data_IF_146501768778
#
_entry.id   IF_146501768778
#
_cell.length_a   1.000
_cell.length_b   1.000
_cell.length_c   1.000
_cell.angle_alpha   90.00
_cell.angle_beta   90.00
_cell.angle_gamma   90.00
#
_symmetry.space_group_name_H-M   'P 1'
#
loop_
_entity.id
_entity.type
_entity.pdbx_description
1 polymer ?
#
# COMPACT_ATOMS: atom_id res chain seq x y z
N UNK A 1 -6.32 -27.69 -70.63
CA UNK A 1 -6.90 -26.72 -69.40
C UNK A 1 -5.73 -26.47 -68.18
N UNK A 2 -5.36 -25.35 -68.77
CA UNK A 2 -4.88 -23.85 -69.21
C UNK A 2 -3.54 -23.46 -69.32
N UNK A 3 -3.59 -22.52 -70.28
CA UNK A 3 -2.12 -22.10 -70.78
C UNK A 3 -1.59 -20.67 -69.67
N UNK A 4 -0.98 -20.27 -69.55
CA UNK A 4 -0.45 -19.21 -68.10
C UNK A 4 -0.75 -17.86 -68.55
N UNK A 5 -0.05 -17.46 -67.63
CA UNK A 5 0.44 -15.77 -67.78
C UNK A 5 0.79 -15.07 -66.62
N UNK A 6 2.12 -14.53 -66.75
CA UNK A 6 2.90 -13.76 -66.14
C UNK A 6 2.32 -12.81 -66.15
N UNK A 7 1.66 -11.34 -65.69
CA UNK A 7 1.54 -10.59 -66.15
C UNK A 7 2.00 -9.21 -64.38
N UNK A 8 3.13 -8.81 -64.04
CA UNK A 8 3.29 -7.51 -63.48
C UNK A 8 1.60 -6.82 -63.15
N UNK A 9 2.17 -6.05 -62.17
CA UNK A 9 1.47 -4.80 -62.29
C UNK A 9 1.28 -4.36 -60.30
N UNK A 10 1.69 -3.33 -60.15
CA UNK A 10 1.32 -2.22 -58.87
C UNK A 10 1.82 -2.69 -57.50
N UNK A 11 2.73 -2.08 -57.04
CA UNK A 11 3.19 -1.57 -56.16
C UNK A 11 1.85 -0.78 -55.89
N UNK A 12 0.99 -0.03 -54.53
CA UNK A 12 0.53 0.31 -54.11
C UNK A 12 1.21 0.99 -53.06
N UNK A 13 2.02 2.53 -52.95
CA UNK A 13 2.24 3.42 -52.51
C UNK A 13 0.97 3.85 -51.93
N UNK A 14 0.60 3.70 -50.72
CA UNK A 14 -0.47 3.98 -50.32
C UNK A 14 -1.00 3.64 -48.45
N UNK A 15 0.40 2.84 -48.02
CA UNK A 15 0.49 2.34 -46.61
C UNK A 15 0.51 3.74 -45.49
N UNK A 16 0.82 5.31 -45.43
CA UNK A 16 1.05 6.15 -44.82
C UNK A 16 0.21 7.43 -44.16
N UNK A 17 -1.47 7.69 -44.48
CA UNK A 17 -2.06 8.25 -44.30
C UNK A 17 -2.83 8.22 -42.80
N UNK A 18 -3.44 6.07 -42.46
CA UNK A 18 -3.78 5.94 -41.83
C UNK A 18 -2.87 5.90 -40.13
N UNK A 19 -2.13 6.15 -40.47
CA UNK A 19 -0.91 6.06 -38.74
C UNK A 19 -1.22 7.26 -38.12
N UNK A 20 -1.59 8.26 -38.84
CA UNK A 20 -1.40 9.69 -37.83
C UNK A 20 -2.98 9.91 -37.36
N UNK A 21 -3.98 9.02 -37.85
CA UNK A 21 -5.15 9.70 -37.68
C UNK A 21 -6.01 8.91 -35.76
N UNK A 22 -5.12 7.53 -35.81
CA UNK A 22 -5.00 7.44 -34.59
C UNK A 22 -4.45 7.72 -33.42
N UNK A 23 -3.60 8.71 -33.22
CA UNK A 23 -2.94 9.25 -32.59
C UNK A 23 -3.61 10.53 -32.06
N UNK A 24 -4.36 11.16 -32.06
CA UNK A 24 -5.19 12.04 -31.84
C UNK A 24 -6.33 12.11 -30.36
N UNK A 25 -7.00 10.52 -30.56
CA UNK A 25 -7.75 10.21 -29.52
C UNK A 25 -6.88 9.74 -27.74
N UNK A 26 -6.18 9.97 -27.39
CA UNK A 26 -5.99 9.78 -26.24
C UNK A 26 -6.97 11.16 -25.38
N UNK A 27 -7.24 10.41 -24.74
CA UNK A 27 -8.60 10.93 -23.43
C UNK A 27 -7.90 12.27 -22.66
N UNK A 28 -8.02 13.08 -22.49
CA UNK A 28 -7.15 14.21 -21.84
C UNK A 28 -7.61 14.08 -20.06
N UNK A 29 -6.34 13.45 -19.59
CA UNK A 29 -6.28 13.72 -18.20
C UNK A 29 -7.26 12.48 -17.35
N UNK A 30 -6.22 11.76 -17.23
CA UNK A 30 -5.67 11.17 -15.89
C UNK A 30 -5.13 11.73 -15.03
N UNK A 31 -5.81 12.85 -14.00
CA UNK A 31 -5.34 13.32 -12.98
C UNK A 31 -4.62 12.33 -12.38
N UNK A 32 -3.48 12.92 -11.81
CA UNK A 32 -2.37 12.24 -10.84
C UNK A 32 -2.96 12.33 -9.83
N UNK A 33 -3.89 11.68 -9.41
CA UNK A 33 -4.48 11.21 -8.09
C UNK A 33 -2.99 10.74 -7.86
N UNK A 34 -2.31 11.35 -6.99
CA UNK A 34 -1.10 11.21 -5.98
C UNK A 34 -1.33 10.12 -4.95
N UNK A 35 -1.51 8.65 -5.25
CA UNK A 35 -1.35 7.35 -4.98
C UNK A 35 -1.09 8.13 -3.45
N UNK A 36 -1.70 8.49 -2.65
CA UNK A 36 -1.64 8.33 -0.79
C UNK A 36 -1.53 6.91 -0.98
N UNK A 37 -0.25 6.24 -0.39
CA UNK A 37 0.26 4.57 -0.78
C UNK A 37 -0.74 4.54 0.59
N UNK A 38 -1.55 3.31 0.07
CA UNK A 38 -2.68 3.33 1.44
C UNK A 38 -1.66 2.25 2.45
N UNK A 39 -1.49 2.81 3.48
CA UNK A 39 -0.40 1.93 4.45
C UNK A 39 -1.31 1.08 5.05
N UNK A 40 -1.13 -0.54 4.05
CA UNK A 40 -1.56 -1.22 4.49
C UNK A 40 -1.45 -1.58 5.22
N UNK A 41 -2.43 -1.82 6.48
CA UNK A 41 -1.86 -2.04 8.24
C UNK A 41 -1.83 -3.91 7.70
N UNK A 42 -0.54 -3.96 7.42
CA UNK A 42 -0.19 -5.55 7.05
C UNK A 42 0.47 -6.35 8.70
N UNK A 43 -0.69 -7.11 9.14
CA UNK A 43 -0.03 -7.87 10.45
C UNK A 43 0.72 -8.54 10.43
N UNK A 44 2.19 -8.31 10.52
CA UNK A 44 2.74 -9.22 10.45
C UNK A 44 2.95 -10.61 11.78
N UNK A 45 2.58 -11.93 11.51
CA UNK A 45 2.22 -12.74 12.27
C UNK A 45 3.60 -12.85 12.85
N UNK A 46 3.50 -13.16 14.45
CA UNK A 46 4.77 -13.63 14.92
C UNK A 46 5.12 -15.35 15.07
N UNK A 47 6.07 -15.17 15.16
CA UNK A 47 6.71 -17.17 14.51
C UNK A 47 6.18 -17.57 15.74
N UNK A 48 6.14 -19.29 15.41
CA UNK A 48 5.69 -20.22 16.28
C UNK A 48 6.85 -20.26 17.96
N UNK A 49 7.96 -19.63 17.50
CA UNK A 49 9.09 -19.67 17.98
C UNK A 49 8.51 -18.77 19.34
N UNK A 50 9.43 -18.92 20.47
CA UNK A 50 9.76 -18.02 21.33
C UNK A 50 10.02 -16.97 21.37
N UNK A 51 8.84 -15.49 21.72
CA UNK A 51 9.23 -14.12 21.29
C UNK A 51 9.78 -13.22 22.57
N UNK A 52 10.19 -14.09 23.45
CA UNK A 52 10.51 -13.31 24.57
C UNK A 52 9.34 -12.97 25.88
N UNK A 53 9.92 -12.60 26.64
CA UNK A 53 8.49 -12.28 27.94
C UNK A 53 7.60 -11.32 27.81
N UNK A 54 6.36 -11.48 27.90
CA UNK A 54 5.34 -10.84 27.21
C UNK A 54 4.44 -9.98 28.50
N UNK A 55 4.08 -8.73 28.62
CA UNK A 55 3.15 -8.26 29.80
C UNK A 55 2.29 -7.69 29.08
N UNK A 56 0.62 -7.83 29.68
CA UNK A 56 -0.33 -7.16 29.60
C UNK A 56 -0.16 -5.63 30.39
N UNK A 57 -0.40 -5.10 29.87
CA UNK A 57 -0.10 -3.22 30.01
C UNK A 57 -1.33 -2.21 30.14
N UNK A 58 -1.67 -1.50 30.58
CA UNK A 58 -2.43 -0.71 30.66
C UNK A 58 -1.56 1.00 31.53
N UNK A 59 -1.82 1.46 30.71
CA UNK A 59 -1.35 3.70 31.08
C UNK A 59 -1.74 4.36 31.66
N UNK A 60 -2.80 3.81 32.18
CA UNK A 60 -3.69 4.97 32.76
C UNK A 60 -3.10 4.90 34.74
N UNK A 61 -3.32 6.38 34.62
CA UNK A 61 -2.72 7.06 35.70
C UNK A 61 -3.80 7.10 36.46
N UNK A 62 -3.82 7.73 37.85
CA UNK A 62 -4.86 8.20 38.70
C UNK A 62 -5.84 8.85 37.93
N UNK A 63 -7.03 9.17 37.94
CA UNK A 63 -8.24 9.87 37.43
C UNK A 63 -8.34 9.23 35.88
N UNK A 64 -7.53 8.81 35.14
CA UNK A 64 -7.95 8.34 33.88
C UNK A 64 -8.12 6.78 34.13
N UNK A 65 -9.14 6.70 32.78
CA UNK A 65 -9.46 5.09 32.72
C UNK A 65 -9.99 5.41 31.21
N UNK A 66 -10.52 4.27 30.35
CA UNK A 66 -11.42 4.25 29.25
C UNK A 66 -12.37 4.43 29.71
N UNK A 67 -13.27 4.65 30.41
CA UNK A 67 -14.20 4.44 31.14
C UNK A 67 -14.69 6.27 31.18
N UNK A 68 -13.48 6.96 31.71
CA UNK A 68 -13.38 8.67 31.64
C UNK A 68 -13.07 9.15 30.24
N UNK A 69 -13.18 7.97 29.56
CA UNK A 69 -12.59 9.03 27.86
C UNK A 69 -11.01 9.92 28.64
N UNK A 70 -10.64 9.50 29.63
CA UNK A 70 -9.39 10.68 30.10
C UNK A 70 -7.87 9.65 29.53
N UNK A 71 -7.36 9.79 28.89
CA UNK A 71 -6.47 8.71 28.34
C UNK A 71 -4.67 9.31 28.60
N UNK A 72 -3.78 8.21 28.80
CA UNK A 72 -2.11 8.25 29.10
C UNK A 72 -1.98 9.65 27.66
N UNK A 73 -0.74 10.33 28.05
CA UNK A 73 -0.18 11.53 27.44
C UNK A 73 0.66 10.70 26.57
N UNK A 74 0.66 11.19 25.83
CA UNK A 74 2.22 10.81 24.82
C UNK A 74 3.79 10.84 25.73
N UNK A 75 3.56 11.40 26.24
CA UNK A 75 4.97 11.61 27.48
C UNK A 75 4.85 10.16 28.07
N UNK A 76 3.52 10.20 29.12
CA UNK A 76 3.48 9.29 30.22
C UNK A 76 3.42 7.88 28.91
N UNK A 77 2.85 7.88 27.91
CA UNK A 77 3.02 6.48 27.57
C UNK A 77 4.96 6.09 27.18
N UNK A 78 5.34 7.36 26.89
CA UNK A 78 6.82 7.04 26.44
C UNK A 78 7.97 6.54 27.27
N UNK A 79 7.36 7.85 28.84
CA UNK A 79 8.35 7.19 29.48
C UNK A 79 7.82 6.03 30.27
N UNK A 80 6.28 5.22 30.58
CA UNK A 80 6.37 3.38 30.46
C UNK A 80 7.14 2.63 29.66
N UNK A 81 7.06 3.11 28.62
CA UNK A 81 7.68 2.39 27.09
C UNK A 81 8.97 1.56 27.88
N UNK A 82 10.11 3.20 27.89
CA UNK A 82 10.90 3.02 27.90
C UNK A 82 11.93 2.41 29.47
N UNK A 83 10.74 1.88 30.27
CA UNK A 83 10.71 1.62 31.73
C UNK A 83 10.65 -0.12 31.15
N UNK A 84 9.76 -0.45 30.50
CA UNK A 84 9.03 -1.31 29.95
C UNK A 84 9.85 -2.42 29.09
N UNK A 85 10.68 -1.61 27.83
CA UNK A 85 11.95 -1.94 27.26
C UNK A 85 12.67 -2.72 27.52
N UNK A 86 13.25 -2.78 28.99
CA UNK A 86 14.57 -3.13 29.78
C UNK A 86 13.94 -4.25 30.22
N UNK A 87 12.55 -5.07 30.23
CA UNK A 87 12.70 -6.64 30.37
C UNK A 87 11.92 -6.88 29.61
N UNK A 88 10.73 -6.22 29.11
CA UNK A 88 9.83 -6.85 28.30
C UNK A 88 9.70 -6.68 26.73
N UNK A 89 10.02 -7.83 26.15
CA UNK A 89 9.85 -7.96 24.15
C UNK A 89 8.63 -7.75 23.52
N UNK A 90 7.13 -7.77 24.34
CA UNK A 90 5.74 -8.02 24.02
C UNK A 90 5.18 -7.23 24.57
N UNK A 91 3.98 -6.83 24.58
CA UNK A 91 2.84 -5.77 24.97
C UNK A 91 1.58 -6.15 24.08
N UNK A 92 0.83 -6.45 25.70
CA UNK A 92 -0.22 -7.01 25.18
C UNK A 92 -1.53 -5.36 25.43
N UNK A 93 -1.92 -5.07 24.76
CA UNK A 93 -2.80 -3.99 24.84
C UNK A 93 -4.56 -4.47 24.70
N UNK A 94 -5.29 -3.13 24.96
CA UNK A 94 -6.65 -3.57 25.32
C UNK A 94 -7.30 -2.21 24.72
N UNK A 95 -8.28 -2.89 23.63
CA UNK A 95 -9.06 -1.20 23.43
C UNK A 95 -10.20 -0.87 23.88
#
# INVERSE_FOLDING_TARGET
MERGADVRSLTPVFALPCALVLLACQPPGRLSTSETRAVVNTVRPLGTEWQGPAIAYSGYRQGQSPDSGVHPSRAQVAEDLRILAKAWRLLRVYS
#
